data_IF_312589683367
#
_entry.id   IF_312589683367
#
_cell.length_a   1.000
_cell.length_b   1.000
_cell.length_c   1.000
_cell.angle_alpha   90.00
_cell.angle_beta   90.00
_cell.angle_gamma   90.00
#
_symmetry.space_group_name_H-M   'P 1'
#
loop_
_entity.id
_entity.type
_entity.pdbx_description
1 polymer ?
#
# COMPACT_ATOMS: atom_id res chain seq x y z
N UNK A 1 6.31 14.32 2.50
CA UNK A 1 6.12 12.71 2.87
C UNK A 1 5.47 12.86 4.39
N UNK A 2 4.22 11.85 4.16
CA UNK A 2 3.68 11.46 5.75
C UNK A 2 3.65 10.00 5.67
N UNK A 3 3.85 9.52 6.99
CA UNK A 3 3.42 8.02 7.03
C UNK A 3 2.14 8.30 7.50
N UNK A 4 1.19 7.44 6.94
CA UNK A 4 0.05 6.90 6.85
C UNK A 4 -0.38 6.09 7.44
N UNK A 5 0.29 5.04 7.53
CA UNK A 5 0.14 4.03 7.89
C UNK A 5 1.34 2.79 8.29
N UNK A 6 1.36 1.67 9.38
CA UNK A 6 2.03 0.76 9.62
C UNK A 6 1.68 -0.33 9.50
N UNK A 7 2.28 -1.25 8.63
CA UNK A 7 1.92 -3.06 8.54
C UNK A 7 3.09 -3.86 9.03
N UNK A 8 2.66 -5.12 9.27
CA UNK A 8 3.10 -6.30 9.55
C UNK A 8 2.85 -7.61 8.47
N UNK A 9 4.29 -8.17 8.24
CA UNK A 9 3.90 -8.72 6.93
C UNK A 9 3.41 -10.15 7.84
N UNK A 10 2.45 -10.85 6.99
CA UNK A 10 1.82 -11.86 7.20
C UNK A 10 1.93 -13.61 6.15
N UNK A 11 0.88 -14.44 6.20
CA UNK A 11 1.16 -15.38 5.58
C UNK A 11 1.20 -14.90 4.39
N UNK A 12 0.18 -14.29 3.93
CA UNK A 12 0.16 -13.64 2.34
C UNK A 12 0.02 -12.41 1.73
N UNK A 13 0.88 -11.80 2.66
CA UNK A 13 0.45 -10.47 2.22
C UNK A 13 0.98 -9.81 3.55
N UNK A 14 0.09 -8.47 4.12
CA UNK A 14 0.52 -7.51 5.28
C UNK A 14 -0.69 -6.87 5.51
N UNK A 15 -0.72 -6.95 7.35
CA UNK A 15 -1.76 -6.40 7.74
C UNK A 15 -1.32 -5.43 8.20
N UNK A 16 -2.26 -4.42 8.78
CA UNK A 16 -1.88 -3.12 9.46
C UNK A 16 -3.11 -2.10 9.48
N UNK A 17 -2.66 -0.77 9.46
CA UNK A 17 -4.10 0.02 9.72
C UNK A 17 -3.32 1.26 8.80
N UNK A 18 -4.26 2.05 8.01
CA UNK A 18 -4.24 3.33 7.55
C UNK A 18 -5.08 4.51 8.36
N UNK A 19 -4.28 5.80 8.20
CA UNK A 19 -4.50 6.07 9.40
C UNK A 19 -4.52 7.86 8.14
N UNK A 20 -5.41 8.58 8.17
CA UNK A 20 -5.36 9.92 7.52
C UNK A 20 -6.15 10.86 8.52
N UNK A 21 -6.14 12.33 8.27
CA UNK A 21 -7.21 13.24 9.07
C UNK A 21 -8.26 12.76 8.39
N UNK A 22 -9.44 12.06 7.72
CA UNK A 22 -10.02 11.52 7.58
C UNK A 22 -10.39 10.17 8.02
N UNK A 23 -9.80 9.35 7.56
CA UNK A 23 -9.17 7.49 7.46
C UNK A 23 -8.90 7.07 8.35
N UNK A 24 -9.19 6.03 9.25
CA UNK A 24 -9.01 4.98 10.00
C UNK A 24 -9.22 4.13 9.92
N UNK A 25 -8.79 2.88 9.40
CA UNK A 25 -9.28 1.44 9.06
C UNK A 25 -8.50 0.70 9.17
N UNK A 26 -8.28 -0.58 9.54
CA UNK A 26 -7.89 -1.76 9.43
C UNK A 26 -7.60 -2.17 8.29
N UNK A 27 -6.91 -2.24 7.59
CA UNK A 27 -6.41 -3.06 6.24
C UNK A 27 -5.25 -4.06 6.22
N UNK A 28 -5.78 -4.78 5.26
CA UNK A 28 -5.00 -6.08 4.86
C UNK A 28 -4.63 -6.17 2.95
N UNK A 29 -3.21 -6.07 2.75
CA UNK A 29 -2.58 -6.63 1.92
C UNK A 29 -3.15 -8.22 1.47
N UNK A 30 -3.46 -8.76 0.31
CA UNK A 30 -3.36 -9.96 -0.06
C UNK A 30 -3.54 -10.44 -1.46
N UNK A 31 -2.08 -11.26 -0.99
CA UNK A 31 -1.40 -11.37 -2.69
C UNK A 31 -2.52 -12.43 -3.34
N UNK A 32 -2.16 -11.53 -5.06
CA UNK A 32 -3.37 -12.39 -5.78
C UNK A 32 -3.01 -13.22 -7.09
N UNK A 33 -3.57 -13.61 -8.31
CA UNK A 33 -2.49 -14.21 -9.58
C UNK A 33 -2.90 -12.95 -10.46
N UNK A 34 -1.64 -12.84 -10.91
CA UNK A 34 -1.84 -12.02 -11.82
C UNK A 34 -1.94 -12.49 -13.05
N UNK A 35 -3.01 -11.83 -13.85
CA UNK A 35 -3.12 -12.51 -15.23
C UNK A 35 -2.24 -11.97 -16.22
N UNK A 36 -2.06 -10.38 -16.05
CA UNK A 36 -0.82 -9.74 -16.74
C UNK A 36 0.12 -9.29 -16.27
N UNK A 37 1.23 -8.99 -16.59
CA UNK A 37 2.16 -8.01 -16.42
C UNK A 37 1.65 -6.68 -15.58
N UNK A 38 0.22 -6.03 -16.27
CA UNK A 38 -0.10 -4.94 -15.09
C UNK A 38 -1.07 -5.28 -14.14
N UNK A 39 -1.29 -6.21 -14.02
CA UNK A 39 -2.28 -6.64 -12.90
C UNK A 39 -1.33 -6.73 -11.50
N UNK A 40 -1.82 -6.64 -10.61
CA UNK A 40 -1.40 -5.81 -9.04
C UNK A 40 -0.81 -6.90 -8.68
N UNK A 41 -0.12 -7.03 -8.08
CA UNK A 41 0.57 -8.31 -7.04
C UNK A 41 -0.43 -8.35 -5.67
N UNK A 42 -0.86 -6.90 -5.32
CA UNK A 42 -1.55 -7.15 -4.07
C UNK A 42 -3.00 -6.46 -4.44
N UNK A 43 -3.61 -6.95 -3.89
CA UNK A 43 -5.32 -6.42 -3.40
C UNK A 43 -4.95 -5.74 -2.01
N UNK A 44 -5.79 -4.57 -1.68
CA UNK A 44 -6.07 -4.03 -0.29
C UNK A 44 -7.88 -4.26 0.31
N UNK A 45 -8.20 -4.77 1.25
CA UNK A 45 -9.04 -4.54 1.90
C UNK A 45 -9.23 -4.25 3.33
N UNK A 46 -10.58 -3.65 3.46
CA UNK A 46 -10.60 -3.41 4.90
C UNK A 46 -11.65 -4.60 5.58
N UNK A 47 -11.71 -5.62 5.73
CA UNK A 47 -12.56 -6.58 5.96
C UNK A 47 -12.97 -6.88 5.15
N UNK A 48 -14.41 -7.22 3.86
CA UNK A 48 -14.12 -7.60 3.07
C UNK A 48 -14.10 -6.59 1.93
N UNK A 49 -14.15 -5.38 2.24
CA UNK A 49 -14.05 -4.34 1.44
C UNK A 49 -12.74 -4.07 0.81
N UNK A 50 -12.85 -4.05 -0.89
CA UNK A 50 -11.78 -3.91 -1.65
C UNK A 50 -11.70 -2.32 -1.89
N UNK A 51 -10.30 -1.67 -1.63
CA UNK A 51 -10.47 0.05 -1.86
C UNK A 51 -8.99 -0.17 -1.76
N UNK A 52 -8.09 -0.64 -2.75
CA UNK A 52 -7.32 -0.40 -3.31
C UNK A 52 -6.04 -1.72 -3.76
N UNK A 53 -5.09 -1.51 -4.48
CA UNK A 53 -4.02 -2.21 -5.06
C UNK A 53 -2.79 -1.62 -4.71
N UNK A 54 -1.85 -2.63 -5.24
CA UNK A 54 -0.06 -2.68 -4.76
C UNK A 54 0.43 -3.51 -5.85
N UNK A 55 1.14 -2.74 -6.45
CA UNK A 55 2.31 -3.11 -6.89
C UNK A 55 3.88 -3.59 -6.98
N UNK A 56 4.30 -4.69 -7.14
CA UNK A 56 5.77 -4.40 -7.02
C UNK A 56 7.01 -3.73 -7.61
N UNK A 57 7.57 -3.05 -7.32
CA UNK A 57 8.76 -2.04 -8.00
C UNK A 57 9.50 -1.98 -7.16
N UNK A 58 10.95 -1.75 -8.34
CA UNK A 58 12.33 -1.70 -7.28
C UNK A 58 12.84 -0.47 -7.28
N UNK A 59 13.11 0.43 -6.53
CA UNK A 59 13.95 1.73 -6.76
C UNK A 59 15.07 1.29 -7.29
N UNK A 60 15.17 2.59 -8.30
CA UNK A 60 16.14 2.47 -9.23
C UNK A 60 17.76 3.01 -8.66
N UNK A 61 17.60 3.90 -7.67
CA UNK A 61 18.55 4.48 -6.77
C UNK A 61 19.13 3.08 -5.70
N UNK A 62 18.81 2.25 -4.80
CA UNK A 62 18.98 1.77 -3.74
C UNK A 62 18.59 0.35 -4.34
N UNK A 63 18.32 0.14 -5.05
CA UNK A 63 17.58 -1.28 -5.88
C UNK A 63 16.81 -1.85 -4.97
N UNK A 64 16.15 -1.35 -3.90
CA UNK A 64 15.37 -1.80 -3.06
C UNK A 64 14.04 -2.30 -3.38
N UNK A 65 13.20 -3.11 -3.38
CA UNK A 65 11.79 -3.57 -3.63
C UNK A 65 10.55 -2.79 -2.38
N UNK A 66 9.73 -2.24 -3.47
CA UNK A 66 9.06 -1.43 -2.50
C UNK A 66 7.78 -1.43 -3.31
N UNK A 67 6.40 -1.75 -2.44
CA UNK A 67 5.24 -1.49 -3.22
C UNK A 67 4.43 -0.04 -3.55
N UNK A 68 4.49 -0.08 -4.99
CA UNK A 68 3.28 1.20 -4.99
C UNK A 68 2.05 0.82 -5.34
N UNK A 69 1.72 1.53 -4.10
CA UNK A 69 0.15 1.36 -3.73
C UNK A 69 -0.59 2.64 -4.14
N UNK A 70 -1.93 2.15 -4.46
CA UNK A 70 -3.07 2.77 -4.90
C UNK A 70 -4.19 2.29 -3.80
N UNK A 71 -4.65 4.01 -3.23
CA UNK A 71 -6.33 3.34 -2.49
C UNK A 71 -6.79 4.26 -3.55
N UNK A 72 -8.14 3.50 -3.60
CA UNK A 72 -9.97 4.28 -4.60
C UNK A 72 -10.81 3.50 -3.85
N UNK A 73 -11.85 4.75 -3.52
CA UNK A 73 -13.05 4.00 -3.50
C UNK A 73 -13.93 5.47 -3.44
N UNK A 74 -15.12 4.74 -3.70
CA UNK A 74 -16.20 5.80 -3.79
C UNK A 74 -16.32 7.34 -2.93
N UNK A 75 -15.78 6.85 -1.30
CA UNK A 75 -15.93 7.79 -0.32
C UNK A 75 -14.90 8.87 -0.95
N UNK A 76 -13.91 8.65 -1.45
CA UNK A 76 -13.02 9.41 -1.59
C UNK A 76 -12.82 10.68 -3.02
N UNK A 77 -12.34 11.56 -2.51
CA UNK A 77 -12.51 12.93 -3.16
C UNK A 77 -11.48 12.06 -4.55
N UNK A 78 -10.29 11.90 -4.24
CA UNK A 78 -9.81 11.34 -5.61
C UNK A 78 -8.76 9.85 -4.96
N UNK A 79 -7.82 9.51 -6.18
CA UNK A 79 -7.44 8.23 -5.87
C UNK A 79 -6.18 8.70 -4.42
N UNK A 80 -5.65 7.54 -3.59
CA UNK A 80 -4.74 8.06 -2.75
C UNK A 80 -3.24 6.87 -3.69
N UNK A 81 -2.28 7.80 -3.66
CA UNK A 81 -1.07 7.10 -4.03
C UNK A 81 0.25 7.28 -3.00
N UNK A 82 0.76 6.26 -2.28
CA UNK A 82 1.62 5.88 -1.27
C UNK A 82 2.29 4.71 -1.71
N UNK A 83 3.66 4.35 -1.00
CA UNK A 83 4.52 3.53 -0.98
C UNK A 83 4.41 2.37 0.07
N UNK A 84 4.46 1.82 -0.08
CA UNK A 84 4.56 0.77 1.11
C UNK A 84 6.35 0.25 1.34
N UNK A 85 7.35 0.67 2.66
CA UNK A 85 8.24 0.29 2.27
C UNK A 85 8.17 -0.08 3.86
N UNK A 86 9.88 -1.17 3.62
CA UNK A 86 10.27 -1.82 4.44
C UNK A 86 10.76 -0.75 6.11
N UNK A 87 10.36 -1.10 7.56
CA UNK A 87 10.68 -0.25 7.97
C UNK A 87 11.61 -0.76 8.76
N UNK A 88 12.05 -0.27 10.19
CA UNK A 88 13.60 -0.60 10.84
C UNK A 88 13.39 -2.12 11.11
N UNK A 89 12.07 -2.44 11.67
CA UNK A 89 11.92 -3.61 12.38
C UNK A 89 11.64 -5.03 11.12
N UNK A 90 12.17 -6.72 11.67
CA UNK A 90 12.57 -7.34 10.34
C UNK A 90 10.91 -7.51 9.85
N UNK A 91 9.85 -7.21 10.48
CA UNK A 91 8.42 -7.85 10.12
C UNK A 91 7.93 -6.58 10.26
N UNK A 92 8.31 -4.71 10.40
CA UNK A 92 7.75 -4.11 10.04
C UNK A 92 7.44 -3.44 8.71
N UNK A 93 6.42 -2.98 8.06
CA UNK A 93 6.47 -1.81 6.92
C UNK A 93 5.70 -0.34 7.31
N UNK A 94 5.82 0.55 6.23
CA UNK A 94 5.74 1.39 6.45
C UNK A 94 4.66 2.11 5.36
N UNK A 95 3.71 2.93 5.49
CA UNK A 95 2.51 3.12 4.08
C UNK A 95 3.00 4.59 4.03
N UNK A 96 4.24 5.21 3.17
CA UNK A 96 4.47 6.54 3.15
C UNK A 96 3.20 7.44 2.00
N UNK A 97 2.83 7.96 2.59
CA UNK A 97 2.20 9.32 1.43
C UNK A 97 2.88 10.32 1.37
N UNK A 98 3.36 10.72 0.01
CA UNK A 98 3.68 11.94 -0.79
C UNK A 98 2.67 13.01 -1.35
N UNK A 99 2.44 14.51 -1.06
CA UNK A 99 1.84 14.91 -2.68
C UNK A 99 2.44 14.83 -3.76
N UNK A 100 2.05 14.05 -5.12
CA UNK A 100 2.68 14.35 -6.31
C UNK A 100 2.66 15.96 -6.58
N UNK A 101 3.59 16.29 -7.31
CA UNK A 101 3.74 17.71 -7.24
C UNK A 101 4.43 17.62 -9.14
N UNK A 102 3.30 17.21 -10.00
CA UNK A 102 3.89 17.34 -11.25
C UNK A 102 4.59 16.09 -11.58
N UNK A 103 5.14 15.15 -11.05
CA UNK A 103 5.47 13.13 -11.04
C UNK A 103 4.92 12.62 -11.15
#
# INVERSE_FOLDING_TARGET
MATIGTFTASNNGFTGSVKTLTLNVKATFVATEKENDKAPDYRILTGATEFGAAWKKTARETDREYLSVKLDDPSFPAPIYASLVKGEADDSFTLIWSRRNGD
#
